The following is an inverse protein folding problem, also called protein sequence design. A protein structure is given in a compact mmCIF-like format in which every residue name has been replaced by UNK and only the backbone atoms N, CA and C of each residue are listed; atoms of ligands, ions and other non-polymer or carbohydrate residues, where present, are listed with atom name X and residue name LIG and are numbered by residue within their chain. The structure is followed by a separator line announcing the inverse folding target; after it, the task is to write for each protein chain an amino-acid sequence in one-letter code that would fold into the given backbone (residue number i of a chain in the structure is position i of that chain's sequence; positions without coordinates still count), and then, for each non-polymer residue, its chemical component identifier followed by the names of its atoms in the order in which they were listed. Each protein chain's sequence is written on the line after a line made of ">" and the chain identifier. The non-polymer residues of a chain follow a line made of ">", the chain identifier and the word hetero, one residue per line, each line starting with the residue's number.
data_IF_101022701106
#
_entry.id   IF_101022701106
#
_cell.length_a   1.000
_cell.length_b   1.000
_cell.length_c   1.000
_cell.angle_alpha   90.00
_cell.angle_beta   90.00
_cell.angle_gamma   90.00
#
_symmetry.space_group_name_H-M   'P 1'
#
loop_
_entity.id
_entity.type
_entity.pdbx_description
1 polymer ?
#
# COMPACT_ATOMS: atom_id res chain seq x y z
N UNK A 1 13.75 7.21 15.74
CA UNK A 1 12.91 6.29 15.12
C UNK A 1 11.62 7.10 15.02
N UNK A 2 11.38 7.59 13.97
CA UNK A 2 10.14 7.99 13.68
C UNK A 2 9.16 6.84 13.87
N UNK A 3 8.43 6.92 14.42
CA UNK A 3 6.99 5.78 14.48
C UNK A 3 6.41 6.27 12.88
N UNK A 4 6.17 5.42 11.60
CA UNK A 4 5.90 5.47 10.67
C UNK A 4 4.15 5.80 10.73
N UNK A 5 4.00 6.96 10.03
CA UNK A 5 2.53 7.06 10.38
C UNK A 5 1.46 6.06 9.71
N UNK A 6 0.52 5.61 10.11
CA UNK A 6 -0.28 4.80 9.82
C UNK A 6 -1.25 5.01 9.16
N UNK A 7 -1.88 4.40 8.25
CA UNK A 7 -2.76 4.41 7.64
C UNK A 7 -3.96 4.66 8.79
N UNK A 8 -5.27 5.60 8.35
CA UNK A 8 -6.87 5.32 8.62
C UNK A 8 -7.77 5.04 8.46
N UNK A 9 -8.94 4.70 8.17
CA UNK A 9 -10.06 4.74 7.95
C UNK A 9 -10.25 5.09 6.20
N UNK A 10 -10.27 6.53 6.66
CA UNK A 10 -10.17 7.34 5.21
C UNK A 10 -9.03 6.88 3.89
N UNK A 11 -7.70 6.64 5.09
CA UNK A 11 -6.57 6.53 3.72
C UNK A 11 -7.29 5.08 3.02
N UNK A 12 -7.55 4.18 3.36
CA UNK A 12 -8.26 2.71 3.12
C UNK A 12 -9.60 3.48 2.29
N UNK A 13 -10.00 3.53 2.49
CA UNK A 13 -11.16 4.21 1.70
C UNK A 13 -10.74 4.91 0.73
N UNK A 14 -10.19 6.22 0.57
CA UNK A 14 -9.24 6.78 -0.71
C UNK A 14 -8.44 5.51 -1.50
N UNK A 15 -7.45 4.76 -1.08
CA UNK A 15 -7.09 3.70 -1.78
C UNK A 15 -7.83 2.63 -2.56
N UNK A 16 -9.35 2.04 -1.71
CA UNK A 16 -10.41 1.34 -2.39
C UNK A 16 -10.35 2.41 -3.80
N UNK A 17 -11.08 2.89 -3.60
CA UNK A 17 -12.37 3.86 -4.81
C UNK A 17 -10.73 4.27 -5.70
N UNK A 18 -8.94 4.64 -5.41
CA UNK A 18 -8.28 4.81 -6.24
C UNK A 18 -8.10 3.86 -7.35
N UNK A 19 -7.90 2.48 -6.55
CA UNK A 19 -7.48 1.26 -6.75
C UNK A 19 -8.35 0.72 -8.18
N UNK A 20 -9.69 0.65 -7.63
CA UNK A 20 -11.15 0.15 -8.48
C UNK A 20 -10.82 1.57 -9.96
N UNK A 21 -10.83 2.68 -9.44
CA UNK A 21 -10.97 3.92 -10.76
C UNK A 21 -9.42 2.77 -11.79
N UNK A 22 -8.41 3.07 -11.42
CA UNK A 22 -7.02 2.59 -12.18
C UNK A 22 -7.15 1.43 -12.66
N UNK A 23 -8.01 0.66 -12.01
CA UNK A 23 -7.60 -0.84 -12.73
C UNK A 23 -8.56 -0.72 -13.79
N UNK A 24 -9.89 0.04 -12.75
CA UNK A 24 -10.98 0.31 -14.44
C UNK A 24 -10.29 0.99 -15.87
N UNK A 25 -9.37 2.31 -15.27
CA UNK A 25 -8.74 2.87 -16.41
C UNK A 25 -7.79 2.31 -17.60
N UNK A 26 -6.84 1.33 -16.75
CA UNK A 26 -5.66 0.32 -17.48
C UNK A 26 -6.53 -0.44 -18.28
N UNK A 27 -7.56 -1.09 -17.79
CA UNK A 27 -8.52 -1.87 -18.86
C UNK A 27 -9.13 -1.16 -20.11
N UNK A 28 -9.95 -0.33 -19.65
CA UNK A 28 -10.63 0.79 -20.90
C UNK A 28 -9.77 0.97 -21.87
N UNK A 29 -8.32 1.60 -21.07
CA UNK A 29 -7.38 2.11 -22.36
C UNK A 29 -6.61 1.70 -22.99
N UNK A 30 -6.97 -0.34 -22.99
CA UNK A 30 -6.25 -1.01 -23.25
C UNK A 30 -6.96 -1.93 -23.93
N UNK A 31 -8.36 -1.54 -24.16
CA UNK A 31 -9.45 -2.41 -24.63
C UNK A 31 -9.16 -3.48 -25.93
N UNK A 32 -8.87 -2.48 -27.00
CA UNK A 32 -8.37 -2.87 -28.37
C UNK A 32 -7.66 -4.08 -28.05
N UNK A 33 -6.32 -4.03 -27.75
CA UNK A 33 -5.25 -5.11 -26.95
C UNK A 33 -6.04 -6.05 -25.97
N UNK A 34 -7.42 -6.29 -26.00
CA UNK A 34 -7.28 -6.93 -24.63
C UNK A 34 -8.55 -8.02 -25.54
N UNK A 35 -8.88 -7.78 -26.94
CA UNK A 35 -9.92 -8.60 -27.40
C UNK A 35 -9.73 -10.00 -27.02
N UNK A 36 -11.02 -10.73 -26.69
CA UNK A 36 -11.25 -12.12 -26.43
C UNK A 36 -10.94 -12.42 -24.74
N UNK A 37 -9.79 -11.01 -24.30
CA UNK A 37 -9.68 -11.46 -22.48
C UNK A 37 -11.03 -10.99 -21.65
N UNK A 38 -12.03 -10.66 -21.84
CA UNK A 38 -12.83 -9.69 -21.27
C UNK A 38 -13.18 -10.70 -19.94
N UNK A 39 -13.27 -11.41 -20.01
CA UNK A 39 -13.74 -12.93 -19.33
C UNK A 39 -12.57 -12.80 -18.19
N UNK A 40 -11.54 -12.42 -18.18
CA UNK A 40 -11.00 -12.78 -17.23
C UNK A 40 -10.18 -11.76 -15.84
N UNK A 41 -11.39 -10.04 -16.42
CA UNK A 41 -10.91 -9.25 -15.52
C UNK A 41 -12.23 -9.12 -14.94
N UNK A 42 -12.21 -10.04 -13.82
CA UNK A 42 -13.20 -10.23 -12.89
C UNK A 42 -13.42 -8.88 -12.10
N UNK A 43 -12.95 -8.24 -11.73
CA UNK A 43 -12.86 -6.87 -10.80
C UNK A 43 -13.49 -5.80 -11.49
N UNK A 44 -13.67 -5.67 -13.24
CA UNK A 44 -14.05 -4.91 -14.21
C UNK A 44 -15.20 -5.17 -14.38
N UNK A 45 -15.18 -6.69 -14.66
CA UNK A 45 -16.71 -6.89 -14.63
C UNK A 45 -17.71 -7.05 -13.82
N UNK A 46 -17.29 -7.01 -13.01
CA UNK A 46 -18.28 -6.66 -11.54
C UNK A 46 -17.82 -5.56 -10.65
N UNK A 47 -18.97 -4.97 -10.21
CA UNK A 47 -18.77 -3.75 -9.47
C UNK A 47 -19.11 -4.20 -8.15
N UNK A 48 -17.91 -3.95 -7.07
CA UNK A 48 -18.04 -4.30 -5.36
C UNK A 48 -19.05 -3.21 -5.05
N UNK A 49 -20.55 -4.16 -4.63
CA UNK A 49 -21.68 -3.83 -3.34
C UNK A 49 -21.10 -3.25 -1.95
N UNK A 50 -20.11 -4.45 -1.74
CA UNK A 50 -19.83 -3.91 -0.05
C UNK A 50 -17.89 -4.14 -0.52
N UNK A 51 -17.59 -3.22 0.10
CA UNK A 51 -15.87 -3.07 0.77
C UNK A 51 -15.49 -2.93 2.01
N UNK A 52 -14.98 -3.59 2.67
CA UNK A 52 -14.59 -3.95 3.88
C UNK A 52 -13.21 -3.34 4.07
N UNK A 53 -12.82 -2.65 5.10
CA UNK A 53 -11.70 -2.04 5.65
C UNK A 53 -10.99 -3.24 6.83
N UNK A 54 -10.00 -3.11 7.20
CA UNK A 54 -9.68 -3.98 8.25
C UNK A 54 -8.18 -3.38 8.46
N UNK A 55 -7.82 -2.28 9.99
CA UNK A 55 -6.57 -2.43 9.89
C UNK A 55 -6.25 -3.02 11.46
N UNK A 56 -5.32 -3.47 11.42
CA UNK A 56 -4.72 -4.53 12.49
C UNK A 56 -3.61 -3.04 13.66
N UNK A 57 -4.17 -3.08 15.04
CA UNK A 57 -2.77 -2.34 15.71
C UNK A 57 -1.70 -2.49 15.76
N UNK A 58 -1.57 -3.96 15.17
CA UNK A 58 -0.47 -4.23 15.89
C UNK A 58 0.12 -4.88 14.35
N UNK A 59 -0.06 -5.05 13.05
CA UNK A 59 0.41 -5.91 12.31
C UNK A 59 -0.53 -5.65 11.04
N UNK A 60 0.00 -4.99 10.14
CA UNK A 60 -0.72 -5.28 8.70
C UNK A 60 -2.15 -4.63 8.40
N UNK A 61 -2.41 -4.40 7.31
CA UNK A 61 -4.13 -3.98 6.82
C UNK A 61 -4.70 -4.74 5.64
N UNK A 62 -5.94 -4.55 5.28
CA UNK A 62 -6.48 -5.43 4.25
C UNK A 62 -8.05 -4.60 3.75
N UNK A 63 -8.18 -4.95 2.71
CA UNK A 63 -9.43 -4.29 1.88
C UNK A 63 -10.25 -5.78 1.18
N UNK A 64 -11.21 -5.94 1.40
CA UNK A 64 -12.37 -6.55 0.84
C UNK A 64 -12.93 -6.31 -0.11
N UNK A 65 -13.10 -6.69 -1.09
CA UNK A 65 -14.47 -6.27 -2.56
C UNK A 65 -15.25 -7.41 -2.26
N UNK A 66 -16.42 -6.99 -2.32
CA UNK A 66 -17.41 -7.85 -2.12
C UNK A 66 -18.63 -7.58 -3.49
N UNK A 67 -18.76 -8.84 -4.02
CA UNK A 67 -19.31 -8.25 -5.70
C UNK A 67 -21.12 -9.45 -5.27
N UNK A 68 -21.37 -10.11 -4.77
CA UNK A 68 -22.34 -10.36 -4.55
C UNK A 68 -23.27 -10.56 -3.58
N UNK A 69 -24.05 -9.32 -3.49
CA UNK A 69 -25.01 -8.95 -2.05
C UNK A 69 -26.42 -7.86 -3.10
N UNK A 70 -27.52 -7.83 -2.29
CA UNK A 70 -28.54 -7.51 -3.86
C UNK A 70 -28.52 -5.99 -2.90
N UNK A 71 -28.06 -5.08 -2.21
CA UNK A 71 -28.03 -3.91 -1.52
C UNK A 71 -26.90 -2.75 -2.14
N UNK A 72 -27.20 -1.31 -1.67
CA UNK A 72 -26.37 -0.51 -2.19
C UNK A 72 -25.00 -0.85 -1.69
N UNK A 73 -23.69 -0.41 -2.77
CA UNK A 73 -22.84 -0.04 -2.43
C UNK A 73 -22.40 0.38 -0.96
N UNK A 74 -21.65 0.06 -0.32
CA UNK A 74 -21.57 0.55 1.14
C UNK A 74 -20.10 -0.32 1.50
N UNK A 75 -19.50 0.80 2.49
CA UNK A 75 -18.25 0.85 2.99
C UNK A 75 -18.31 0.41 4.53
N UNK A 76 -17.29 -0.45 4.81
CA UNK A 76 -17.32 -1.22 6.04
C UNK A 76 -15.78 -0.76 6.68
N UNK A 77 -15.44 -0.51 7.92
CA UNK A 77 -14.71 -0.24 8.39
C UNK A 77 -14.61 -1.24 9.80
N UNK A 78 -13.44 -2.02 10.18
CA UNK A 78 -12.81 -2.80 11.65
C UNK A 78 -11.09 -2.43 11.95
N UNK A 79 -11.57 -2.03 13.63
CA UNK A 79 -10.50 -2.25 14.08
C UNK A 79 -9.87 -3.25 14.86
N UNK A 80 -8.60 -3.96 14.77
CA UNK A 80 -8.51 -5.01 15.58
C UNK A 80 -7.13 -4.78 16.35
N UNK A 81 -7.32 -5.24 17.38
CA UNK A 81 -5.91 -5.26 18.15
C UNK A 81 -4.79 -6.82 17.99
N UNK A 82 -4.92 -7.99 17.09
CA UNK A 82 -4.46 -8.74 16.84
C UNK A 82 -3.72 -8.56 15.51
N UNK A 83 -2.88 -9.27 14.94
CA UNK A 83 -2.34 -9.45 13.66
C UNK A 83 -3.04 -9.27 12.49
N UNK A 84 -3.22 -8.96 11.41
CA UNK A 84 -4.30 -9.07 10.19
C UNK A 84 -4.62 -10.19 10.06
N UNK A 85 -3.82 -11.09 9.95
CA UNK A 85 -3.77 -13.19 9.36
C UNK A 85 -5.12 -13.46 10.14
N UNK A 86 -5.01 -12.95 11.85
CA UNK A 86 -6.29 -13.45 12.88
C UNK A 86 -7.33 -13.28 12.35
N UNK A 87 -7.94 -11.95 11.27
CA UNK A 87 -8.89 -11.36 11.21
C UNK A 87 -9.87 -12.72 9.92
N UNK A 88 -8.71 -13.48 8.59
CA UNK A 88 -9.02 -14.11 8.05
C UNK A 88 -8.83 -15.38 8.33
N UNK A 89 -8.07 -15.51 9.39
CA UNK A 89 -7.87 -17.31 10.37
C UNK A 89 -7.50 -17.40 11.49
N UNK A 90 -8.68 -17.20 12.19
CA UNK A 90 -8.93 -16.70 13.78
C UNK A 90 -8.30 -18.27 14.65
N UNK A 91 -8.13 -19.30 13.35
CA UNK A 91 -7.94 -20.74 14.33
C UNK A 91 -6.48 -21.12 14.22
N UNK A 92 -5.73 -20.48 13.46
CA UNK A 92 -4.58 -20.32 13.50
C UNK A 92 -3.64 -20.64 15.11
N UNK A 93 -1.96 -21.03 14.84
CA UNK A 93 -1.46 -21.75 16.37
C UNK A 93 -1.07 -19.78 16.74
N UNK A 94 -1.22 -19.57 17.47
CA UNK A 94 -0.45 -18.84 18.20
C UNK A 94 0.83 -18.63 18.77
N UNK A 95 1.39 -20.06 19.08
CA UNK A 95 2.76 -20.28 19.30
C UNK A 95 3.34 -20.96 17.81
N UNK A 96 4.02 -19.83 17.63
CA UNK A 96 5.09 -19.76 16.14
C UNK A 96 6.37 -20.86 15.91
N UNK A 97 6.46 -20.88 17.40
CA UNK A 97 8.32 -21.10 17.22
C UNK A 97 8.77 -22.81 17.56
N UNK A 98 7.32 -23.03 17.53
CA UNK A 98 7.19 -24.75 17.01
C UNK A 98 7.41 -25.24 15.71
N UNK A 99 6.74 -24.32 14.79
CA UNK A 99 6.06 -24.79 13.80
C UNK A 99 7.36 -24.54 12.64
N UNK A 100 7.08 -25.47 11.46
CA UNK A 100 8.41 -25.47 10.17
C UNK A 100 7.73 -24.40 9.62
N UNK A 101 8.84 -23.70 9.02
CA UNK A 101 8.91 -22.51 8.30
C UNK A 101 8.90 -23.02 7.14
N UNK A 102 7.68 -22.49 5.99
CA UNK A 102 7.56 -22.29 4.47
C UNK A 102 8.30 -21.02 4.34
N UNK A 103 8.89 -20.87 3.59
CA UNK A 103 9.03 -19.51 2.85
C UNK A 103 8.75 -19.26 1.56
N UNK A 104 8.02 -18.30 1.50
CA UNK A 104 7.88 -17.44 0.63
C UNK A 104 8.58 -15.96 -0.12
N UNK A 105 9.42 -16.05 -0.40
CA UNK A 105 10.27 -14.73 -0.80
C UNK A 105 10.69 -14.44 -2.67
N UNK A 106 11.22 -13.03 -2.50
CA UNK A 106 11.03 -12.64 -3.72
C UNK A 106 11.46 -13.44 -5.17
N UNK A 107 11.10 -13.80 -6.22
CA UNK A 107 12.39 -14.53 -7.15
C UNK A 107 13.36 -13.70 -7.29
N UNK A 108 14.43 -14.55 -7.65
CA UNK A 108 15.82 -14.42 -8.27
C UNK A 108 15.99 -13.36 -9.07
N UNK A 109 15.32 -14.04 -9.91
CA UNK A 109 15.13 -13.33 -11.52
C UNK A 109 13.94 -12.43 -11.69
N UNK A 110 14.91 -11.33 -11.53
CA UNK A 110 13.88 -9.56 -12.39
C UNK A 110 12.59 -9.90 -12.89
N UNK A 111 11.33 -10.60 -12.18
CA UNK A 111 10.62 -10.19 -12.78
C UNK A 111 9.12 -9.50 -11.77
N UNK A 112 8.29 -8.68 -11.27
CA UNK A 112 7.55 -8.37 -10.86
C UNK A 112 6.32 -9.34 -10.47
N UNK A 113 6.52 -10.42 -10.71
CA UNK A 113 5.89 -11.06 -10.84
C UNK A 113 5.42 -12.07 -9.65
N UNK A 114 4.20 -12.24 -9.30
CA UNK A 114 3.75 -13.10 -7.95
C UNK A 114 4.12 -14.73 -7.75
N UNK A 115 4.29 -14.96 -6.33
CA UNK A 115 3.96 -16.43 -6.36
C UNK A 115 2.17 -16.95 -6.54
N UNK A 116 1.70 -17.10 -7.85
CA UNK A 116 0.92 -17.22 -8.21
C UNK A 116 0.00 -19.32 -7.47
N UNK A 117 -0.81 -19.08 -6.85
CA UNK A 117 -1.71 -20.12 -6.45
C UNK A 117 -3.02 -19.64 -7.21
N UNK A 118 -2.98 -21.37 -7.63
CA UNK A 118 -4.40 -21.47 -8.99
C UNK A 118 -5.34 -22.21 -7.55
N UNK A 119 -4.68 -23.01 -6.53
CA UNK A 119 -5.82 -23.77 -5.85
C UNK A 119 -5.31 -23.52 -4.33
N UNK A 120 -6.57 -23.24 -3.63
CA UNK A 120 -6.44 -22.93 -2.50
C UNK A 120 -5.68 -23.70 -1.42
N UNK A 121 -4.07 -23.53 -1.01
CA UNK A 121 -3.33 -24.16 0.28
C UNK A 121 -4.08 -24.54 1.42
N UNK A 122 -3.72 -25.87 1.57
CA UNK A 122 -4.27 -26.18 2.98
C UNK A 122 -2.86 -26.91 3.86
N UNK A 123 -3.03 -25.76 4.79
CA UNK A 123 -1.54 -25.76 5.62
C UNK A 123 -2.29 -27.19 6.61
N UNK A 124 -1.62 -28.13 6.76
CA UNK A 124 -1.73 -29.61 7.29
C UNK A 124 -0.13 -29.73 8.25
N UNK A 125 0.07 -30.00 9.09
CA UNK A 125 0.97 -30.31 9.64
C UNK A 125 2.26 -29.45 10.34
N UNK A 126 0.98 -29.04 11.58
CA UNK A 126 2.11 -27.54 12.23
C UNK A 126 2.94 -26.47 11.58
N UNK A 127 2.71 -25.92 10.40
CA UNK A 127 3.71 -25.30 9.61
C UNK A 127 3.49 -24.00 9.66
N UNK A 128 4.70 -22.83 9.83
CA UNK A 128 4.23 -21.65 9.23
C UNK A 128 4.18 -21.14 8.07
N UNK A 129 3.63 -20.69 7.02
CA UNK A 129 3.35 -19.78 5.90
C UNK A 129 4.19 -18.36 6.16
N UNK A 130 4.99 -17.95 5.42
CA UNK A 130 5.49 -16.69 5.55
C UNK A 130 5.71 -16.44 4.23
N UNK A 131 4.73 -15.37 3.94
CA UNK A 131 5.00 -14.55 3.03
C UNK A 131 6.07 -13.37 3.24
N UNK A 132 7.32 -13.46 2.56
CA UNK A 132 8.38 -12.31 3.14
C UNK A 132 8.49 -10.96 2.86
N UNK A 133 8.84 -9.49 3.62
CA UNK A 133 8.88 -9.00 3.23
C UNK A 133 9.41 -8.70 1.32
N UNK A 134 8.74 -7.79 0.50
CA UNK A 134 9.03 -7.78 -0.75
C UNK A 134 7.97 -8.48 -1.97
N UNK A 135 7.75 -10.39 -0.87
CA UNK A 135 6.94 -11.01 -1.63
C UNK A 135 5.37 -10.89 -2.06
N UNK A 136 5.02 -11.28 -3.41
CA UNK A 136 3.51 -10.99 -3.70
C UNK A 136 3.05 -12.30 -3.64
N UNK A 137 2.22 -12.80 -3.31
CA UNK A 137 1.05 -13.84 -4.12
C UNK A 137 0.00 -13.20 -4.29
N UNK A 138 -0.51 -14.74 -5.47
CA UNK A 138 -1.78 -13.98 -5.84
C UNK A 138 -2.52 -14.88 -5.97
N UNK A 139 -3.33 -14.67 -5.62
CA UNK A 139 -4.68 -15.95 -5.32
C UNK A 139 -5.99 -15.98 -6.52
N UNK A 140 -5.45 -17.18 -7.91
CA UNK A 140 -6.28 -17.01 -9.14
C UNK A 140 -7.68 -17.68 -8.65
N UNK A 141 -7.55 -18.85 -7.84
CA UNK A 141 -8.70 -19.70 -7.34
C UNK A 141 -9.78 -19.14 -7.18
N UNK A 142 -11.00 -20.32 -7.03
CA UNK A 142 -12.83 -19.18 -6.85
C UNK A 142 -12.89 -19.00 -5.48
N UNK A 143 -12.46 -19.25 -5.09
CA UNK A 143 -12.37 -19.29 -3.16
C UNK A 143 -12.32 -17.73 -2.61
N UNK A 144 -12.75 -17.19 -1.73
CA UNK A 144 -12.44 -16.00 -1.34
C UNK A 144 -11.10 -15.88 -0.25
N UNK A 145 -10.57 -16.95 -0.19
CA UNK A 145 -9.48 -17.29 0.83
C UNK A 145 -8.10 -18.00 0.40
N UNK A 146 -7.53 -17.85 -0.01
CA UNK A 146 -5.66 -18.48 -0.38
C UNK A 146 -5.76 -19.07 0.57
N UNK A 147 -6.24 -19.24 1.83
CA UNK A 147 -5.48 -20.49 2.68
C UNK A 147 -6.01 -21.20 3.51
N UNK A 148 -6.06 -22.36 3.44
CA UNK A 148 -6.89 -23.44 4.61
C UNK A 148 -6.19 -23.81 5.62
N UNK A 149 -6.75 -23.76 6.93
CA UNK A 149 -5.35 -23.78 8.01
C UNK A 149 -6.17 -24.86 8.43
N UNK A 150 -5.44 -26.42 8.90
CA UNK A 150 -6.02 -27.45 9.31
C UNK A 150 -5.27 -27.69 10.39
N UNK A 151 -5.98 -28.04 11.58
CA UNK A 151 -4.61 -28.43 12.43
C UNK A 151 -3.77 -26.80 13.08
N UNK A 152 -2.53 -27.30 13.96
CA UNK A 152 -2.05 -26.50 14.61
C UNK A 152 -1.13 -25.20 13.39
N UNK A 153 -1.83 -24.97 11.93
CA UNK A 153 -1.04 -24.16 11.08
C UNK A 153 -0.72 -22.62 11.57
N UNK A 154 0.01 -21.73 10.57
CA UNK A 154 -0.08 -20.47 10.66
C UNK A 154 0.29 -19.50 9.89
N UNK A 155 0.09 -18.52 9.26
CA UNK A 155 0.50 -17.61 8.20
C UNK A 155 1.02 -16.58 9.17
N UNK A 156 2.01 -16.09 8.44
CA UNK A 156 2.68 -14.66 8.60
C UNK A 156 2.96 -13.68 7.25
N UNK A 157 2.28 -12.69 7.09
CA UNK A 157 1.97 -12.27 5.56
C UNK A 157 2.91 -10.87 6.35
N UNK A 158 4.01 -10.73 5.86
CA UNK A 158 5.09 -9.47 5.62
C UNK A 158 5.12 -8.51 4.76
N UNK A 159 5.21 -9.32 3.16
CA UNK A 159 4.84 -8.75 1.78
C UNK A 159 3.52 -8.67 1.59
N UNK A 160 2.69 -9.14 0.82
CA UNK A 160 1.57 -8.80 0.57
C UNK A 160 0.46 -10.07 -0.06
N UNK A 161 -0.50 -10.35 -0.18
CA UNK A 161 -1.46 -10.94 -0.37
C UNK A 161 -2.44 -10.22 -1.16
N UNK A 162 -3.26 -11.20 -2.07
CA UNK A 162 -4.27 -10.93 -3.12
C UNK A 162 -5.00 -12.03 -3.52
N UNK A 163 -5.93 -11.50 -3.72
CA UNK A 163 -7.16 -12.60 -4.63
C UNK A 163 -7.53 -12.08 -5.88
N UNK A 164 -7.89 -12.86 -7.06
CA UNK A 164 -8.54 -12.39 -7.81
C UNK A 164 -10.09 -11.80 -7.49
N UNK A 165 -10.68 -12.46 -6.49
CA UNK A 165 -11.96 -11.62 -6.13
C UNK A 165 -12.06 -10.97 -5.15
N UNK A 166 -10.72 -10.02 -5.28
CA UNK A 166 -10.62 -8.42 -4.29
C UNK A 166 -10.23 -8.63 -2.73
N UNK A 167 -9.56 -9.70 -2.53
CA UNK A 167 -8.81 -9.85 -1.23
C UNK A 167 -7.51 -8.82 -1.34
N UNK A 168 -6.85 -7.92 -1.07
CA UNK A 168 -5.98 -7.29 -0.67
C UNK A 168 -5.72 -7.12 0.74
N UNK A 169 -4.43 -7.57 0.81
CA UNK A 169 -3.77 -8.02 2.19
C UNK A 169 -2.19 -7.02 2.45
N UNK A 170 -2.06 -6.38 3.24
CA UNK A 170 -0.17 -6.02 3.08
C UNK A 170 0.18 -5.87 4.71
N UNK A 171 1.06 -6.78 4.98
CA UNK A 171 1.93 -6.79 6.15
C UNK A 171 2.22 -5.57 6.49
N UNK A 172 2.17 -4.06 6.46
CA UNK A 172 2.11 -3.02 6.57
C UNK A 172 0.95 -2.03 6.80
N UNK A 173 0.46 -1.04 7.48
CA UNK A 173 -0.48 -0.20 7.63
C UNK A 173 0.35 1.04 7.50
N UNK A 174 1.38 1.58 6.86
CA UNK A 174 2.15 2.53 7.12
C UNK A 174 0.51 3.27 5.41
N UNK A 175 0.89 4.88 5.59
CA UNK A 175 0.10 5.76 4.98
C UNK A 175 0.94 5.82 3.20
N UNK A 176 1.96 5.19 2.97
CA UNK A 176 2.73 5.43 1.44
C UNK A 176 2.30 3.54 1.62
N UNK A 177 2.01 2.25 1.90
CA UNK A 177 1.45 1.49 1.48
C UNK A 177 0.15 2.01 1.21
N UNK A 178 -0.45 2.52 1.53
CA UNK A 178 -2.21 2.92 1.34
C UNK A 178 -2.04 3.98 0.68
N UNK A 179 -1.50 4.91 0.26
CA UNK A 179 -1.52 5.78 -0.72
C UNK A 179 -2.27 6.04 -1.85
N UNK A 180 -3.08 6.63 -2.26
CA UNK A 180 -3.54 6.45 -3.61
C UNK A 180 -2.51 6.56 -4.90
N UNK A 181 -1.17 6.64 -5.12
CA UNK A 181 -0.34 6.33 -6.00
C UNK A 181 -0.31 4.70 -5.86
N UNK A 182 -0.03 4.66 -4.64
CA UNK A 182 0.22 2.60 -4.59
C UNK A 182 -1.42 1.76 -4.59
N UNK A 183 -2.05 2.70 -4.51
CA UNK A 183 -3.46 2.13 -5.19
C UNK A 183 -3.38 1.81 -6.59
N UNK A 184 -2.70 2.96 -7.51
CA UNK A 184 -2.54 2.99 -8.67
C UNK A 184 -1.48 1.70 -9.35
N UNK A 185 -0.38 1.65 -8.59
CA UNK A 185 1.10 1.13 -9.01
C UNK A 185 0.41 -0.40 -8.50
N UNK A 186 -0.36 -0.87 -7.12
CA UNK A 186 -0.89 -1.95 -7.43
C UNK A 186 -2.00 -2.49 -8.30
N UNK A 187 -2.69 -1.67 -8.48
CA UNK A 187 -4.25 -1.74 -9.86
C UNK A 187 -3.18 -2.17 -10.76
N UNK A 188 -2.36 -1.32 -11.39
CA UNK A 188 -1.48 -1.85 -12.53
C UNK A 188 -1.16 -3.43 -12.26
N UNK A 189 -0.15 -3.39 -11.08
CA UNK A 189 0.08 -4.50 -10.76
C UNK A 189 -0.94 -5.82 -11.35
N UNK A 190 -1.79 -5.60 -10.64
CA UNK A 190 -2.84 -6.85 -10.23
C UNK A 190 -3.55 -6.92 -12.19
N UNK A 191 -3.74 -6.10 -12.80
CA UNK A 191 -4.07 -6.12 -14.04
C UNK A 191 -2.84 -6.45 -14.86
N UNK A 192 -1.78 -6.91 -14.92
CA UNK A 192 -0.59 -7.64 -15.47
C UNK A 192 -0.80 -9.04 -15.47
N UNK A 193 -1.00 -9.15 -13.65
CA UNK A 193 -1.49 -10.77 -13.38
C UNK A 193 -2.58 -11.23 -14.34
N UNK A 194 -3.39 -10.19 -13.70
CA UNK A 194 -4.53 -10.75 -14.77
C UNK A 194 -4.55 -11.09 -15.84
N UNK A 195 -3.67 -10.65 -16.94
CA UNK A 195 -3.56 -10.88 -18.17
C UNK A 195 -2.23 -12.30 -18.50
N UNK A 196 -1.60 -12.43 -17.05
CA UNK A 196 -0.59 -13.58 -17.05
C UNK A 196 0.46 -13.33 -18.68
N UNK A 197 0.31 -14.27 -19.58
CA UNK A 197 1.32 -14.35 -20.32
C UNK A 197 0.91 -13.96 -21.71
N UNK A 198 -0.30 -13.21 -21.97
CA UNK A 198 -1.11 -12.69 -22.58
C UNK A 198 -0.71 -11.31 -23.74
N UNK A 199 0.04 -10.61 -22.64
CA UNK A 199 0.75 -9.62 -23.54
C UNK A 199 2.45 -9.99 -23.34
N UNK A 200 2.97 -9.25 -24.50
CA UNK A 200 4.26 -9.16 -24.66
C UNK A 200 5.06 -7.65 -24.42
N UNK A 201 6.31 -7.92 -24.42
CA UNK A 201 7.05 -6.97 -23.37
C UNK A 201 7.04 -5.43 -24.23
N UNK A 202 6.52 -5.32 -25.52
CA UNK A 202 6.41 -4.18 -26.08
C UNK A 202 5.18 -3.81 -25.65
N UNK A 203 3.91 -4.49 -25.38
CA UNK A 203 3.02 -4.02 -24.61
C UNK A 203 3.25 -3.60 -23.24
N UNK A 204 3.77 -4.16 -23.20
CA UNK A 204 3.70 -4.26 -21.03
C UNK A 204 4.47 -2.82 -21.14
N UNK A 205 5.96 -2.52 -21.70
CA UNK A 205 6.67 -1.09 -21.98
C UNK A 205 5.82 0.15 -22.47
N UNK A 206 4.42 -0.15 -22.92
CA UNK A 206 3.50 0.57 -23.48
C UNK A 206 2.75 1.40 -22.65
N UNK A 207 2.19 0.10 -21.88
CA UNK A 207 1.01 0.37 -21.02
C UNK A 207 1.97 1.00 -19.66
N UNK A 208 3.12 0.25 -19.31
CA UNK A 208 3.78 0.71 -18.52
C UNK A 208 4.04 2.24 -18.39
N UNK A 209 4.86 2.69 -19.82
CA UNK A 209 4.93 4.56 -20.00
C UNK A 209 3.78 5.11 -19.73
N UNK A 210 2.59 4.46 -20.08
CA UNK A 210 1.29 5.63 -19.79
C UNK A 210 1.21 5.74 -18.77
N UNK A 211 0.97 4.55 -17.85
CA UNK A 211 0.36 4.79 -16.37
C UNK A 211 1.33 4.43 -15.34
N UNK A 212 2.57 4.14 -15.55
CA UNK A 212 3.16 3.69 -14.61
C UNK A 212 3.82 4.59 -14.14
N UNK A 213 4.19 5.79 -15.15
CA UNK A 213 5.27 6.81 -15.12
C UNK A 213 4.34 8.09 -14.50
N UNK A 214 3.70 7.95 -14.36
CA UNK A 214 2.56 9.02 -13.55
C UNK A 214 2.90 9.07 -12.44
N UNK A 215 2.03 7.63 -11.61
CA UNK A 215 2.48 6.77 -10.53
C UNK A 215 3.52 7.38 -9.65
N UNK A 216 4.42 6.71 -10.31
CA UNK A 216 5.84 7.00 -9.32
C UNK A 216 7.12 8.25 -9.63
N UNK A 217 6.29 9.26 -10.62
CA UNK A 217 6.52 10.84 -10.59
C UNK A 217 5.01 11.07 -9.02
N UNK A 218 4.31 10.87 -8.82
CA UNK A 218 3.50 10.77 -7.80
C UNK A 218 4.41 10.42 -6.37
N UNK A 219 4.73 9.06 -6.15
CA UNK A 219 4.85 8.59 -5.62
C UNK A 219 6.49 9.41 -5.31
N UNK A 220 7.23 9.97 -5.78
CA UNK A 220 8.77 10.70 -5.69
C UNK A 220 8.33 11.48 -4.92
N UNK A 221 7.46 12.87 -5.86
CA UNK A 221 7.02 13.58 -4.90
C UNK A 221 6.28 13.53 -3.67
N UNK A 222 5.60 12.90 -3.75
CA UNK A 222 5.16 12.76 -2.13
C UNK A 222 6.14 12.20 -1.25
N UNK A 223 7.18 11.55 -1.73
CA UNK A 223 8.34 10.61 -0.85
C UNK A 223 9.02 11.58 -0.28
N UNK A 224 9.27 12.56 -1.65
CA UNK A 224 10.06 14.37 -1.04
C UNK A 224 9.35 15.03 -0.34
N UNK A 225 8.13 15.72 -0.33
CA UNK A 225 7.48 15.97 0.18
C UNK A 225 7.34 15.84 1.80
N UNK A 226 7.35 14.58 2.19
CA UNK A 226 7.48 13.83 3.44
C UNK A 226 8.95 12.83 3.88
N UNK A 227 9.42 13.77 3.44
CA UNK A 227 11.37 13.76 3.69
C UNK A 227 11.46 12.05 3.93
N UNK A 228 10.58 10.95 3.49
CA UNK A 228 10.98 9.86 3.64
C UNK A 228 12.14 9.71 3.02
N UNK A 229 12.70 9.69 1.71
CA UNK A 229 13.87 9.64 1.14
C UNK A 229 15.41 10.10 1.94
N UNK A 230 15.09 11.16 2.67
CA UNK A 230 16.14 11.31 3.51
C UNK A 230 16.37 10.30 4.70
N UNK A 231 15.63 9.10 5.11
CA UNK A 231 15.83 8.35 5.82
C UNK A 231 15.98 7.11 4.97
N UNK A 232 15.45 6.78 3.98
CA UNK A 232 15.63 5.86 2.74
C UNK A 232 16.39 5.87 1.34
N UNK A 233 17.47 6.46 1.58
CA UNK A 233 18.15 6.89 0.40
C UNK A 233 18.05 5.72 -0.42
N UNK A 234 18.22 4.54 -0.28
CA UNK A 234 17.58 3.52 -1.55
C UNK A 234 16.83 3.54 -2.47
N UNK A 235 15.91 3.68 -1.83
CA UNK A 235 14.53 3.43 -2.19
C UNK A 235 14.37 4.70 -3.65
N UNK A 236 14.80 6.16 -2.80
CA UNK A 236 14.93 6.68 -3.92
C UNK A 236 15.73 6.05 -5.39
N UNK A 237 16.87 5.91 -5.20
CA UNK A 237 17.58 5.75 -6.41
C UNK A 237 16.86 4.09 -7.22
N UNK A 238 16.28 3.56 -6.29
CA UNK A 238 15.53 2.60 -7.16
C UNK A 238 14.48 2.92 -7.73
N UNK A 239 13.40 4.13 -7.12
CA UNK A 239 12.59 4.91 -7.91
C UNK A 239 13.17 5.75 -9.09
N UNK A 240 13.99 6.45 -8.99
CA UNK A 240 14.51 7.19 -10.33
C UNK A 240 15.32 5.84 -11.24
N UNK A 241 15.92 4.94 -10.83
CA UNK A 241 16.32 3.62 -12.16
C UNK A 241 15.37 3.35 -12.93
N UNK A 242 13.92 3.12 -11.59
CA UNK A 242 12.78 2.41 -12.48
C UNK A 242 12.42 3.68 -13.50
N UNK A 243 12.15 4.73 -13.32
CA UNK A 243 11.54 6.21 -14.29
C UNK A 243 12.63 5.76 -15.39
N UNK A 244 14.01 5.56 -15.62
CA UNK A 244 15.50 6.04 -16.38
C UNK A 244 14.44 4.87 -16.94
N UNK A 245 14.45 3.65 -16.69
CA UNK A 245 13.90 2.16 -17.32
C UNK A 245 12.74 3.18 -18.06
N UNK A 246 11.53 3.11 -17.83
CA UNK A 246 10.90 3.74 -18.59
C UNK A 246 10.93 5.17 -19.48
N UNK A 247 11.96 5.30 -19.31
CA UNK A 247 12.15 6.47 -20.46
C UNK A 247 12.00 8.06 -20.09
N UNK A 248 12.40 8.29 -18.50
CA UNK A 248 12.17 9.80 -18.18
C UNK A 248 13.05 10.60 -19.05
N UNK A 249 12.81 11.72 -19.63
CA UNK A 249 13.47 12.65 -19.83
C UNK A 249 14.60 13.30 -19.07
N UNK A 250 16.07 13.64 -19.35
CA UNK A 250 16.93 13.73 -18.52
C UNK A 250 16.60 15.38 -17.88
N UNK A 251 15.29 16.19 -18.57
CA UNK A 251 15.39 17.43 -17.41
C UNK A 251 14.43 17.00 -16.14
N UNK A 252 13.49 16.12 -16.37
CA UNK A 252 12.60 15.42 -15.25
C UNK A 252 13.77 14.66 -14.51
N UNK A 253 14.50 14.45 -14.97
CA UNK A 253 15.49 13.38 -14.50
C UNK A 253 16.15 14.59 -13.27
N UNK A 254 17.02 15.54 -14.00
CA UNK A 254 17.55 16.57 -13.43
C UNK A 254 17.03 17.40 -12.39
N UNK A 255 15.46 17.83 -12.41
CA UNK A 255 14.68 17.97 -11.52
C UNK A 255 14.56 17.42 -10.16
N UNK A 256 14.18 16.36 -10.50
CA UNK A 256 13.81 15.11 -9.40
C UNK A 256 15.12 15.44 -8.44
N UNK A 257 16.62 15.17 -8.93
CA UNK A 257 17.65 15.02 -8.28
C UNK A 257 17.68 16.33 -7.70
N UNK A 258 17.59 17.50 -8.53
CA UNK A 258 17.58 18.74 -7.64
C UNK A 258 16.84 18.61 -6.54
N UNK A 259 15.58 18.34 -6.20
CA UNK A 259 14.72 18.17 -5.20
C UNK A 259 15.08 17.32 -4.33
N UNK A 260 16.11 16.27 -4.43
CA UNK A 260 16.58 15.48 -3.55
C UNK A 260 17.78 16.13 -3.51
N UNK A 261 18.58 16.58 -3.17
CA UNK A 261 19.85 17.72 -3.14
C UNK A 261 19.24 18.42 -2.20
N UNK A 262 18.38 18.95 -2.78
CA UNK A 262 17.84 20.06 -1.12
C UNK A 262 17.57 19.69 -0.35
N UNK A 263 16.64 18.14 -0.10
CA UNK A 263 16.26 17.48 0.90
C UNK A 263 17.49 17.11 1.66
N UNK A 264 18.55 16.85 1.14
CA UNK A 264 19.84 16.04 1.86
C UNK A 264 20.60 17.37 2.17
N UNK A 265 20.51 18.50 1.54
CA UNK A 265 21.11 19.54 2.47
C UNK A 265 20.96 20.20 3.42
N UNK A 266 22.30 20.29 4.69
CA UNK A 266 22.48 21.02 5.68
C UNK A 266 22.06 22.22 6.03
N UNK A 267 20.51 22.16 6.85
CA UNK A 267 20.10 23.88 7.12
C UNK A 267 21.29 24.74 7.23
N UNK A 268 21.74 25.98 6.25
CA UNK A 268 22.84 26.64 6.62
C UNK A 268 22.29 27.59 7.88
N UNK A 269 23.07 28.05 8.80
CA UNK A 269 23.19 28.62 10.18
C UNK A 269 21.55 29.48 10.47
N UNK A 270 21.13 30.26 8.96
CA UNK A 270 20.09 31.41 8.96
C UNK A 270 19.25 30.24 8.78
N UNK A 271 18.83 29.34 8.33
CA UNK A 271 17.65 28.55 8.36
C UNK A 271 17.61 28.06 9.46
N UNK A 272 18.43 27.59 10.49
CA UNK A 272 18.63 26.86 11.47
C UNK A 272 17.63 28.16 12.86
N UNK A 273 18.41 29.78 12.46
CA UNK A 273 17.95 30.52 13.34
C UNK A 273 16.48 30.82 12.98
N UNK A 274 15.92 30.71 12.37
CA UNK A 274 14.81 31.13 11.53
C UNK A 274 13.83 30.09 12.19
N UNK A 275 14.45 28.36 12.16
CA UNK A 275 13.80 27.42 12.64
C UNK A 275 13.46 27.56 13.95
N UNK A 276 14.32 27.83 14.70
CA UNK A 276 14.64 28.36 16.04
C UNK A 276 13.39 29.27 16.70
N UNK A 277 13.55 30.64 15.71
CA UNK A 277 12.67 31.59 15.89
C UNK A 277 11.23 31.56 15.67
N UNK A 278 11.17 30.52 14.59
CA UNK A 278 9.17 30.21 14.45
C UNK A 278 8.83 29.04 15.75
N UNK A 279 9.68 28.41 16.01
CA UNK A 279 9.45 27.08 16.71
C UNK A 279 9.37 28.13 18.35
N UNK A 280 10.11 29.03 18.19
CA UNK A 280 9.64 29.73 19.91
C UNK A 280 8.75 30.56 19.77
N UNK A 281 8.33 31.39 18.40
CA UNK A 281 6.98 32.05 18.65
C UNK A 281 5.64 31.59 18.80
N UNK A 282 6.14 30.00 18.29
CA UNK A 282 5.20 29.41 18.38
C UNK A 282 4.64 28.90 19.80
N UNK A 283 5.62 28.77 20.57
CA UNK A 283 4.94 28.48 21.84
C UNK A 283 5.06 29.70 23.13
N UNK A 284 5.42 30.72 22.54
CA UNK A 284 5.32 32.46 23.09
C UNK A 284 3.58 32.36 22.85
N UNK A 285 2.94 32.06 21.50
CA UNK A 285 1.82 32.48 21.00
C UNK A 285 1.01 31.59 22.29
N UNK A 286 1.32 30.34 22.23
CA UNK A 286 0.35 29.52 22.83
C UNK A 286 0.71 29.61 24.35
N UNK A 287 1.56 30.44 25.14
CA UNK A 287 1.71 30.62 26.45
C UNK A 287 1.02 31.55 26.63
N UNK A 288 1.12 32.51 25.83
CA UNK A 288 0.16 34.11 26.00
C UNK A 288 -1.31 34.01 25.99
N UNK A 289 -1.45 32.77 24.89
CA UNK A 289 -2.81 32.28 24.82
C UNK A 289 -3.34 31.67 26.10
N UNK A 290 -2.62 30.70 26.14
CA UNK A 290 -2.85 29.79 27.78
C UNK A 290 -2.74 31.13 28.88
N UNK A 291 -1.98 31.66 29.13
CA UNK A 291 -2.18 33.02 30.23
C UNK A 291 -3.71 33.77 30.18
N UNK A 292 -3.40 34.42 28.69
CA UNK A 292 -4.70 34.83 28.60
C UNK A 292 -5.82 34.42 29.09
N UNK A 293 -6.42 32.74 28.71
CA UNK A 293 -7.32 32.05 29.24
C UNK A 293 -7.15 31.83 30.91
N UNK A 294 -6.32 31.52 31.35
CA UNK A 294 -6.13 31.44 32.73
C UNK A 294 -6.53 32.58 33.68
N UNK A 295 -5.49 34.08 33.15
CA UNK A 295 -6.16 35.14 33.72
C UNK A 295 -8.00 35.75 33.61
N UNK A 296 -8.49 35.43 32.61
CA UNK A 296 -9.77 35.61 32.27
C UNK A 296 -10.44 35.02 33.26
N UNK A 297 -10.34 33.19 33.73
CA UNK A 297 -11.18 32.10 33.98
C UNK A 297 -10.73 32.52 35.93
N UNK A 298 -9.42 33.20 36.42
CA UNK A 298 -9.18 33.80 37.39
C UNK A 298 -10.45 34.81 37.69
N UNK A 299 -10.38 35.84 36.74
CA UNK A 299 -10.73 37.35 37.06
C UNK A 299 -12.73 37.28 37.22
N UNK A 300 -13.03 36.13 36.28
CA UNK A 300 -14.73 35.49 36.14
C UNK A 300 -14.64 34.87 37.59
N UNK A 301 -13.94 34.32 38.69
CA UNK A 301 -14.45 33.54 40.02
C UNK A 301 -14.14 34.39 40.62
N UNK A 302 -13.22 35.84 41.02
CA UNK A 302 -13.19 37.00 41.82
C UNK A 302 -14.40 38.27 41.99
N UNK A 303 -15.67 37.57 41.28
CA UNK A 303 -16.64 38.67 40.96
C UNK A 303 -17.32 38.00 40.89
#
# INVERSE_FOLDING_TARGET
>A
MHKPDRADEKDLESYAKAYLKKYKEVVEDNSLLLQGLEHVFFKYNNNPKAVYGVISKNHGAAIVFKYNSTEEAYWNYRLIDEPIEYYFWPNMSSDLSNLKIVKIARPRASSEFPYVLNSQISIKNSALLLVNEKASLYYAGEGESPFKIEGPGAIVILGESFSKSGLIIKGTNTKQAWSIYQAGLDALKHFFWDCGNRLNETTIKQIEAKHKVPLLLDKITENLKNKYYKDHPEEFYNDLHELEQLGLSEEMKTSIWSEYLELKREPTLWEKIVDFISQRVSEIIVAVIAGIIVGYILHAYTH
#
